data_IF_994089730298
#
_entry.id   IF_994089730298
#
_cell.length_a   1.000
_cell.length_b   1.000
_cell.length_c   1.000
_cell.angle_alpha   90.00
_cell.angle_beta   90.00
_cell.angle_gamma   90.00
#
_symmetry.space_group_name_H-M   'P 1'
#
loop_
_entity.id
_entity.type
_entity.pdbx_description
1 polymer ?
#
# COMPACT_ATOMS: atom_id res chain seq x y z
N UNK A 1 10.93 -22.22 10.11
CA UNK A 1 11.04 -21.36 10.43
C UNK A 1 10.28 -21.15 11.41
N UNK A 2 11.03 -21.65 12.52
CA UNK A 2 10.56 -22.04 14.34
C UNK A 2 10.84 -20.42 14.89
N UNK A 3 12.42 -20.75 14.63
CA UNK A 3 13.70 -18.93 15.20
C UNK A 3 12.49 -18.10 14.75
N UNK A 4 11.90 -17.43 13.54
CA UNK A 4 11.12 -16.21 13.70
C UNK A 4 9.68 -15.80 14.44
N UNK A 5 9.33 -17.14 14.28
CA UNK A 5 7.76 -17.31 15.17
C UNK A 5 8.26 -17.44 16.79
N UNK A 6 9.02 -17.66 17.21
CA UNK A 6 9.55 -18.19 18.75
C UNK A 6 9.83 -16.52 19.05
N UNK A 7 10.57 -15.81 18.24
CA UNK A 7 10.95 -14.54 18.58
C UNK A 7 9.23 -13.67 18.49
N UNK A 8 8.63 -13.46 17.42
CA UNK A 8 6.96 -13.03 17.24
C UNK A 8 6.45 -13.41 18.73
N UNK A 9 6.68 -14.34 18.85
CA UNK A 9 5.56 -15.49 20.32
C UNK A 9 5.92 -14.58 21.87
N UNK A 10 7.45 -14.20 21.65
CA UNK A 10 8.54 -13.58 22.75
C UNK A 10 7.86 -12.30 22.94
N UNK A 11 7.34 -11.38 22.00
CA UNK A 11 7.03 -10.36 21.51
C UNK A 11 5.98 -9.90 22.04
N UNK A 12 4.61 -10.45 21.50
CA UNK A 12 3.24 -10.55 21.59
C UNK A 12 3.01 -10.24 22.67
N UNK A 13 2.99 -10.60 23.66
CA UNK A 13 2.76 -10.39 25.44
C UNK A 13 2.76 -8.90 25.82
N UNK A 14 3.95 -8.13 25.27
CA UNK A 14 4.06 -6.34 25.03
C UNK A 14 3.48 -5.81 24.29
N UNK A 15 2.30 -6.11 23.58
CA UNK A 15 0.85 -5.71 22.91
C UNK A 15 0.02 -6.40 22.72
N UNK A 16 -0.52 -7.31 23.73
CA UNK A 16 -1.50 -7.82 24.01
C UNK A 16 -2.20 -6.82 24.77
N UNK A 17 -3.57 -6.89 24.95
CA UNK A 17 -4.48 -6.15 26.08
C UNK A 17 -3.81 -6.10 27.68
N UNK A 18 -3.76 -5.59 27.96
CA UNK A 18 -2.46 -5.40 29.37
C UNK A 18 -1.16 -4.71 29.12
N UNK A 19 -0.58 -4.87 27.98
CA UNK A 19 0.85 -5.04 27.69
C UNK A 19 1.49 -3.25 28.23
N UNK A 20 2.20 -2.39 28.26
CA UNK A 20 3.16 -1.32 27.63
C UNK A 20 2.70 -0.92 26.45
N UNK A 21 2.71 -1.82 25.83
CA UNK A 21 2.40 -1.31 23.86
C UNK A 21 1.52 -1.71 23.40
N UNK A 22 0.19 -1.69 24.43
CA UNK A 22 -1.09 -1.91 23.89
C UNK A 22 -1.12 -1.62 22.45
N UNK A 23 -1.54 0.15 22.58
CA UNK A 23 -1.47 0.85 21.32
C UNK A 23 -0.89 0.58 19.98
N UNK A 24 -0.06 -0.19 20.16
CA UNK A 24 1.00 -0.57 19.52
C UNK A 24 0.46 -1.81 18.58
N UNK A 25 -0.13 -2.39 19.24
CA UNK A 25 -1.07 -3.58 18.94
C UNK A 25 -1.32 -3.69 17.36
N UNK A 26 -1.89 -2.98 16.65
CA UNK A 26 -2.57 -2.83 15.06
C UNK A 26 -1.56 -2.68 14.55
N UNK A 27 -0.62 -2.37 14.70
CA UNK A 27 0.92 -1.67 13.92
C UNK A 27 1.40 -3.76 14.13
N UNK A 28 1.98 -4.10 15.70
CA UNK A 28 2.12 -5.28 15.53
C UNK A 28 1.74 -6.62 14.92
N UNK A 29 0.35 -6.06 15.03
CA UNK A 29 -0.29 -7.59 14.33
C UNK A 29 -0.52 -7.49 12.94
N UNK A 30 -0.58 -6.08 12.07
CA UNK A 30 -0.24 -6.00 10.74
C UNK A 30 0.85 -6.65 10.38
N UNK A 31 2.27 -6.42 11.18
CA UNK A 31 3.13 -6.91 10.68
C UNK A 31 3.80 -8.45 11.00
N UNK A 32 3.07 -9.17 12.44
CA UNK A 32 2.57 -10.36 12.42
C UNK A 32 2.48 -11.14 11.16
N UNK A 33 0.95 -10.76 10.69
CA UNK A 33 -0.10 -10.73 9.58
C UNK A 33 0.82 -10.92 8.38
N UNK A 34 1.52 -10.12 8.44
CA UNK A 34 2.34 -9.80 6.82
C UNK A 34 3.31 -11.05 6.42
N UNK A 35 4.01 -11.38 7.30
CA UNK A 35 4.87 -12.09 7.69
C UNK A 35 4.29 -13.69 7.77
N UNK A 36 3.38 -13.65 8.65
CA UNK A 36 2.63 -15.35 9.12
C UNK A 36 1.06 -15.27 8.79
N UNK A 37 0.49 -16.65 8.36
CA UNK A 37 -0.67 -16.55 7.78
C UNK A 37 -1.66 -16.36 9.05
N UNK A 38 -2.59 -15.82 9.31
CA UNK A 38 -3.56 -15.62 10.59
C UNK A 38 -4.13 -16.93 11.11
N UNK A 39 -3.72 -17.18 12.02
CA UNK A 39 -4.08 -18.78 12.78
C UNK A 39 -5.48 -18.70 13.32
N UNK A 40 -5.90 -17.66 12.73
CA UNK A 40 -7.66 -18.27 12.94
C UNK A 40 -8.20 -18.95 12.01
N UNK A 41 -9.11 -19.87 12.30
CA UNK A 41 -9.84 -20.51 11.14
C UNK A 41 -11.69 -20.18 11.33
N UNK A 42 -11.94 -20.50 10.32
CA UNK A 42 -13.74 -20.05 10.05
C UNK A 42 -14.06 -20.71 11.28
N UNK A 43 -14.94 -20.65 12.20
CA UNK A 43 -15.45 -21.32 13.09
C UNK A 43 -16.64 -22.25 12.49
N UNK A 44 -16.72 -23.08 13.44
CA UNK A 44 -17.77 -24.45 12.89
C UNK A 44 -19.31 -24.15 12.95
N UNK A 45 -19.22 -22.47 13.65
CA UNK A 45 -21.00 -22.28 13.84
C UNK A 45 -21.27 -21.05 12.97
N UNK A 46 -22.39 -21.16 11.95
CA UNK A 46 -22.86 -19.38 11.92
C UNK A 46 -22.24 -19.53 10.39
N UNK A 47 -21.48 -20.46 9.76
CA UNK A 47 -20.85 -19.91 8.09
C UNK A 47 -21.63 -20.22 7.07
N UNK A 48 -22.30 -19.49 6.45
CA UNK A 48 -23.29 -20.25 4.87
C UNK A 48 -22.47 -20.94 4.17
N UNK A 49 -20.94 -19.99 3.66
CA UNK A 49 -20.27 -20.55 2.68
C UNK A 49 -18.89 -21.11 3.44
N UNK A 50 -18.12 -21.78 3.28
CA UNK A 50 -16.52 -21.46 3.32
C UNK A 50 -16.03 -21.67 2.39
N UNK A 51 -15.26 -20.60 2.48
CA UNK A 51 -14.61 -20.52 0.65
C UNK A 51 -12.85 -20.33 1.27
N UNK A 52 -11.99 -20.53 0.53
CA UNK A 52 -10.76 -20.37 0.46
C UNK A 52 -10.31 -19.32 0.09
N UNK A 53 -10.97 -18.25 -0.02
CA UNK A 53 -10.71 -17.11 -0.35
C UNK A 53 -10.50 -16.05 0.52
N UNK A 54 -9.57 -15.48 1.40
CA UNK A 54 -9.34 -14.67 2.46
C UNK A 54 -9.29 -13.09 1.35
N UNK A 55 -9.54 -12.53 2.13
CA UNK A 55 -9.50 -10.57 1.41
C UNK A 55 -7.62 -10.55 1.60
N UNK A 56 -6.87 -10.92 2.39
CA UNK A 56 -5.31 -10.67 2.51
C UNK A 56 -5.13 -11.74 0.68
N UNK A 57 -5.74 -13.04 0.36
CA UNK A 57 -5.09 -13.46 -0.91
C UNK A 57 -5.78 -13.02 -1.74
N UNK A 58 -6.36 -12.09 -2.16
CA UNK A 58 -7.16 -11.75 -2.87
C UNK A 58 -6.15 -10.56 -3.21
N UNK A 59 -5.91 -9.85 -2.02
CA UNK A 59 -5.28 -8.50 -2.38
C UNK A 59 -3.51 -8.89 -2.84
N UNK A 60 -2.97 -9.71 -2.47
CA UNK A 60 -1.69 -10.38 -2.96
C UNK A 60 -1.75 -11.01 -4.28
N UNK A 61 -3.03 -11.38 -4.49
CA UNK A 61 -3.60 -11.65 -6.22
C UNK A 61 -3.12 -10.34 -6.87
N UNK A 62 -3.99 -9.58 -6.58
CA UNK A 62 -3.80 -8.50 -7.29
C UNK A 62 -2.78 -7.20 -7.33
N UNK A 63 -1.75 -7.66 -6.15
CA UNK A 63 -0.67 -6.92 -6.13
C UNK A 63 0.70 -7.51 -7.42
N UNK A 64 0.67 -8.91 -7.16
CA UNK A 64 1.03 -10.25 -8.17
C UNK A 64 0.85 -9.16 -9.78
N UNK A 65 -0.87 -9.15 -9.84
CA UNK A 65 -1.04 -9.19 -11.19
C UNK A 65 -0.63 -7.12 -11.87
N UNK A 66 -0.62 -6.21 -10.77
CA UNK A 66 0.45 -5.01 -11.06
C UNK A 66 1.91 -5.02 -11.22
N UNK A 67 2.23 -5.85 -10.90
CA UNK A 67 3.75 -5.71 -10.82
C UNK A 67 4.54 -5.59 -12.67
N UNK A 68 3.67 -6.85 -13.62
CA UNK A 68 3.83 -6.43 -15.29
C UNK A 68 3.38 -5.10 -15.25
N UNK A 69 2.64 -4.35 -14.78
CA UNK A 69 1.93 -3.26 -15.13
C UNK A 69 3.19 -1.71 -14.60
N UNK A 70 3.76 -2.55 -13.26
CA UNK A 70 4.88 -1.67 -12.84
C UNK A 70 6.12 -1.28 -13.82
N UNK A 71 6.50 -3.09 -14.35
CA UNK A 71 8.10 -3.10 -14.45
C UNK A 71 7.41 -2.39 -16.64
N UNK A 72 6.51 -2.70 -16.53
CA UNK A 72 6.34 -2.08 -17.94
C UNK A 72 6.18 -0.38 -17.96
N UNK A 73 5.46 0.14 -17.41
CA UNK A 73 5.84 1.41 -16.85
C UNK A 73 6.80 2.14 -16.82
N UNK A 74 7.36 1.59 -15.70
CA UNK A 74 9.00 1.50 -15.59
C UNK A 74 9.95 1.63 -16.99
N UNK A 75 9.86 1.12 -17.71
CA UNK A 75 10.34 0.80 -19.03
C UNK A 75 10.22 2.04 -19.90
N UNK A 76 8.47 2.16 -19.83
CA UNK A 76 8.09 3.19 -21.08
C UNK A 76 7.95 4.42 -20.06
N UNK A 77 8.40 4.94 -18.97
CA UNK A 77 9.08 6.67 -18.56
C UNK A 77 10.24 6.34 -19.30
N UNK A 78 11.41 5.55 -19.17
CA UNK A 78 12.69 5.93 -19.70
C UNK A 78 12.32 5.90 -21.14
N UNK A 79 11.70 4.80 -21.72
CA UNK A 79 11.85 4.80 -23.30
C UNK A 79 11.04 6.18 -23.90
N UNK A 80 10.33 7.12 -23.40
CA UNK A 80 9.88 8.23 -23.98
C UNK A 80 10.90 9.38 -23.19
N UNK A 81 11.67 9.39 -22.14
CA UNK A 81 12.86 10.31 -21.91
C UNK A 81 13.88 10.17 -22.64
N UNK A 82 14.45 9.23 -23.23
CA UNK A 82 15.66 8.73 -24.38
C UNK A 82 14.92 9.81 -25.67
N UNK A 83 13.84 8.93 -25.78
CA UNK A 83 13.39 9.35 -27.30
C UNK A 83 13.30 11.03 -27.53
N UNK A 84 12.79 11.73 -26.37
CA UNK A 84 12.64 13.06 -25.69
C UNK A 84 14.16 13.56 -26.35
N UNK A 85 15.42 13.24 -25.80
CA UNK A 85 16.70 13.86 -25.90
C UNK A 85 16.84 13.55 -26.75
N UNK A 86 16.49 12.58 -28.01
CA UNK A 86 17.16 12.58 -29.59
C UNK A 86 18.20 10.90 -29.41
N UNK A 87 18.41 10.35 -28.50
CA UNK A 87 18.57 9.02 -28.61
C UNK A 87 18.15 7.66 -28.09
N UNK A 88 16.95 7.37 -29.42
CA UNK A 88 16.21 6.33 -29.69
C UNK A 88 17.18 5.04 -29.11
N UNK A 89 17.94 4.77 -29.51
CA UNK A 89 19.26 3.38 -29.60
C UNK A 89 20.28 3.47 -28.36
N UNK A 90 19.41 3.98 -27.58
CA UNK A 90 19.71 3.35 -25.70
C UNK A 90 19.34 2.30 -25.39
N UNK A 91 20.44 1.82 -24.52
CA UNK A 91 20.33 0.43 -24.21
C UNK A 91 18.93 0.04 -23.16
N UNK A 92 18.37 -1.38 -23.65
CA UNK A 92 17.17 -2.11 -22.54
C UNK A 92 17.41 -1.02 -21.07
N UNK A 93 18.64 -1.63 -20.74
CA UNK A 93 19.09 -1.44 -19.37
C UNK A 93 19.13 0.27 -18.64
N UNK A 94 19.45 0.99 -19.70
CA UNK A 94 19.41 2.23 -19.06
C UNK A 94 18.34 2.65 -19.48
N UNK A 95 17.70 2.57 -20.26
CA UNK A 95 15.88 2.88 -19.76
C UNK A 95 14.88 2.54 -19.16
N UNK A 96 15.33 1.38 -18.29
CA UNK A 96 14.93 0.89 -17.37
C UNK A 96 15.56 1.64 -16.07
N UNK A 97 16.57 1.64 -16.22
CA UNK A 97 17.26 2.52 -14.82
C UNK A 97 17.11 4.12 -14.65
N UNK A 98 16.79 4.70 -15.81
CA UNK A 98 16.06 6.38 -15.62
C UNK A 98 14.83 5.95 -15.21
N UNK A 99 13.59 4.95 -15.81
CA UNK A 99 12.55 4.92 -15.77
C UNK A 99 12.40 4.62 -14.11
N UNK A 100 13.66 4.06 -13.31
CA UNK A 100 13.20 3.47 -12.10
C UNK A 100 13.86 4.56 -10.83
N UNK A 101 14.77 5.25 -11.60
CA UNK A 101 14.97 6.91 -10.94
C UNK A 101 13.47 7.50 -10.19
N UNK A 102 12.94 7.56 -11.49
CA UNK A 102 12.29 8.53 -11.61
C UNK A 102 10.73 7.93 -10.69
N UNK A 103 10.61 6.67 -11.07
CA UNK A 103 9.15 6.24 -10.36
C UNK A 103 9.11 5.53 -8.86
N UNK A 104 10.58 4.91 -8.68
CA UNK A 104 10.72 4.53 -7.22
C UNK A 104 10.25 5.62 -6.23
N UNK A 105 10.93 6.90 -6.64
CA UNK A 105 10.59 8.19 -5.37
C UNK A 105 9.04 7.84 -5.18
N UNK A 106 8.29 7.90 -6.59
CA UNK A 106 6.83 8.54 -5.92
C UNK A 106 6.09 7.30 -5.85
N UNK A 107 6.30 6.04 -5.80
CA UNK A 107 5.97 4.72 -5.23
C UNK A 107 6.44 4.83 -3.55
N UNK A 108 7.67 5.25 -3.38
CA UNK A 108 8.02 5.63 -1.77
C UNK A 108 7.38 6.82 -1.39
N UNK A 109 7.20 7.36 -1.81
CA UNK A 109 6.75 9.04 -0.91
C UNK A 109 4.71 8.63 -0.71
N UNK A 110 4.15 7.73 -1.70
CA UNK A 110 2.76 6.90 -1.52
C UNK A 110 2.47 6.60 -0.89
N UNK A 111 3.74 5.21 -0.35
CA UNK A 111 3.66 4.07 0.40
C UNK A 111 3.59 4.84 2.11
N UNK A 112 4.86 5.56 2.47
CA UNK A 112 4.95 5.97 3.53
C UNK A 112 4.05 6.99 3.50
N UNK A 113 3.40 8.52 2.96
CA UNK A 113 2.27 8.53 3.53
C UNK A 113 0.86 8.17 3.96
N UNK A 114 0.42 7.38 3.08
CA UNK A 114 -0.65 6.42 2.69
C UNK A 114 -0.39 5.82 4.20
N UNK A 115 0.83 4.68 4.10
CA UNK A 115 0.61 3.96 5.56
C UNK A 115 0.49 4.93 7.04
N UNK A 116 1.69 6.20 6.78
CA UNK A 116 1.75 6.81 7.99
C UNK A 116 0.47 7.04 8.52
N UNK A 117 -0.48 7.64 7.69
CA UNK A 117 -1.74 8.23 8.33
C UNK A 117 -2.58 6.66 8.68
N UNK A 118 -2.62 6.03 7.87
CA UNK A 118 -3.57 4.75 8.19
C UNK A 118 -3.49 4.36 9.70
N UNK A 119 -1.72 4.00 9.67
CA UNK A 119 -1.37 3.42 11.29
C UNK A 119 -1.74 4.75 11.96
N UNK A 120 -1.74 6.13 11.55
CA UNK A 120 -2.05 6.85 13.00
C UNK A 120 -3.56 6.82 13.71
N UNK A 121 -4.66 6.27 11.91
CA UNK A 121 -5.71 6.19 12.79
C UNK A 121 -6.30 5.32 13.51
N UNK A 122 -5.24 3.91 12.73
CA UNK A 122 -5.64 2.52 13.02
C UNK A 122 -5.34 2.74 14.72
N UNK A 123 -4.18 3.32 15.26
CA UNK A 123 -3.55 2.96 16.40
C UNK A 123 -4.79 4.09 17.35
N UNK A 124 -5.47 5.08 16.88
CA UNK A 124 -6.31 5.88 17.75
C UNK A 124 -7.79 5.47 17.82
N UNK A 125 -8.09 4.86 16.39
CA UNK A 125 -9.38 3.64 16.77
C UNK A 125 -9.29 2.59 17.33
N UNK A 126 -8.27 1.97 17.54
CA UNK A 126 -7.73 0.19 17.78
C UNK A 126 -8.70 -0.52 17.07
N UNK A 127 -8.51 -0.49 15.45
CA UNK A 127 -8.73 -1.10 14.58
C UNK A 127 -7.59 -1.75 14.15
N UNK A 128 -7.59 -2.70 13.41
CA UNK A 128 -6.52 -3.69 12.39
C UNK A 128 -6.00 -2.77 10.96
N UNK A 129 -4.80 -2.63 10.86
CA UNK A 129 -4.66 -2.43 9.77
C UNK A 129 -5.10 -3.34 9.00
N UNK A 130 -5.47 -2.27 7.51
CA UNK A 130 -5.66 -3.68 6.47
C UNK A 130 -4.62 -3.42 5.23
N UNK A 131 -4.31 -4.65 4.88
CA UNK A 131 -3.61 -4.50 3.50
C UNK A 131 -4.35 -4.21 2.32
N UNK A 132 -5.09 -3.41 2.25
CA UNK A 132 -6.00 -3.14 0.88
C UNK A 132 -5.05 -1.32 0.94
N UNK A 133 -4.35 -0.65 1.44
CA UNK A 133 -3.58 0.47 1.16
C UNK A 133 -2.64 -0.24 0.14
N UNK A 134 -1.51 -1.53 0.43
CA UNK A 134 -0.73 -1.44 0.14
C UNK A 134 -0.98 -1.74 -1.39
N UNK A 135 -2.31 -2.58 -1.77
CA UNK A 135 -2.57 -2.07 -3.26
C UNK A 135 -3.00 -0.46 -3.79
N UNK A 136 -3.13 0.14 -3.03
CA UNK A 136 -3.83 1.82 -3.02
C UNK A 136 -2.34 2.10 -3.21
N UNK A 137 -1.68 1.96 -2.19
CA UNK A 137 -0.51 3.06 -2.80
C UNK A 137 0.66 2.73 -3.87
N UNK A 138 0.42 1.09 -4.52
CA UNK A 138 1.29 1.37 -5.96
C UNK A 138 -0.12 1.44 -6.90
N UNK A 139 -0.96 1.91 -6.87
CA UNK A 139 -1.84 2.62 -7.79
C UNK A 139 -1.90 3.73 -8.46
N UNK A 140 -1.50 4.70 -7.00
CA UNK A 140 -1.67 5.69 -7.43
C UNK A 140 -0.26 6.30 -7.91
N UNK A 141 1.17 5.72 -7.94
CA UNK A 141 1.90 6.03 -8.45
C UNK A 141 1.74 5.63 -10.00
N UNK A 142 1.23 4.20 -10.42
CA UNK A 142 0.84 3.90 -11.67
C UNK A 142 -0.47 4.74 -12.62
N UNK A 143 -1.55 5.92 -11.75
CA UNK A 143 -2.27 7.08 -12.39
C UNK A 143 -1.84 8.48 -12.75
N UNK A 144 -0.86 8.31 -11.84
CA UNK A 144 -0.10 9.84 -11.95
C UNK A 144 1.40 10.27 -12.93
N UNK A 145 1.30 11.75 -13.51
CA UNK A 145 2.15 11.56 -14.52
C UNK A 145 3.91 11.12 -13.64
N UNK A 146 5.56 11.12 -14.45
CA UNK A 146 6.11 10.44 -14.25
C UNK A 146 7.28 12.22 -13.54
N UNK A 147 6.02 13.35 -13.85
CA UNK A 147 6.88 14.78 -13.79
C UNK A 147 6.64 15.00 -12.74
N UNK A 148 5.71 14.48 -12.02
CA UNK A 148 5.23 15.37 -10.76
C UNK A 148 5.95 15.56 -9.72
N UNK A 149 6.10 16.82 -8.94
CA UNK A 149 6.68 17.03 -7.92
C UNK A 149 6.59 15.69 -6.47
N UNK A 150 7.49 15.16 -6.16
CA UNK A 150 7.00 14.47 -4.72
C UNK A 150 6.09 15.00 -3.72
N UNK A 151 6.16 16.36 -3.82
CA UNK A 151 5.38 17.31 -2.47
C UNK A 151 3.92 16.94 -2.89
N UNK A 152 3.52 16.96 -4.79
CA UNK A 152 2.10 17.20 -4.78
C UNK A 152 1.85 15.66 -4.52
N UNK A 153 2.80 14.51 -5.01
CA UNK A 153 1.92 13.07 -4.42
C UNK A 153 1.99 13.14 -3.09
N UNK A 154 2.57 13.47 -2.18
CA UNK A 154 2.30 13.68 -0.51
C UNK A 154 0.98 14.09 -0.31
N UNK A 155 0.83 15.33 -0.79
CA UNK A 155 -0.43 15.82 -0.09
C UNK A 155 -1.63 15.60 -0.94
N UNK A 156 -1.43 15.18 -2.22
CA UNK A 156 -2.79 14.08 -2.86
C UNK A 156 -2.76 12.98 -1.95
N UNK A 157 -1.83 12.06 -1.90
CA UNK A 157 -1.97 11.13 -1.33
C UNK A 157 -2.70 11.23 0.04
N UNK A 158 -1.91 11.82 0.85
CA UNK A 158 -2.92 12.46 2.68
C UNK A 158 -4.00 12.83 2.43
N UNK A 159 -4.61 13.93 1.79
CA UNK A 159 -5.91 14.09 1.19
C UNK A 159 -6.91 13.28 0.95
N UNK A 160 -6.22 11.89 0.08
CA UNK A 160 -7.22 11.03 -0.56
C UNK A 160 -7.45 10.14 1.19
N UNK A 161 -6.22 9.58 1.64
CA UNK A 161 -6.57 8.63 2.35
C UNK A 161 -7.15 9.63 3.64
N UNK A 162 -7.16 10.66 3.80
CA UNK A 162 -8.04 11.63 4.89
C UNK A 162 -9.07 11.41 4.71
N UNK A 163 -10.15 12.20 3.55
CA UNK A 163 -11.16 12.47 3.13
C UNK A 163 -11.90 11.07 2.34
N UNK A 164 -11.03 10.02 1.37
CA UNK A 164 -11.62 9.18 0.93
C UNK A 164 -12.07 7.92 1.91
N UNK A 165 -10.79 7.88 2.44
CA UNK A 165 -11.15 6.52 3.42
C UNK A 165 -11.09 6.65 4.35
N UNK A 166 -10.48 7.75 5.76
CA UNK A 166 -10.64 7.74 6.94
C UNK A 166 -11.98 8.68 7.67
N UNK A 167 -11.88 9.32 6.58
CA UNK A 167 -13.67 10.27 7.38
C UNK A 167 -14.54 9.28 7.61
N UNK A 168 -14.78 8.06 6.22
CA UNK A 168 -16.04 7.61 6.46
C UNK A 168 -15.51 5.94 7.57
N UNK A 169 -14.77 6.25 7.99
CA UNK A 169 -14.61 4.72 8.88
C UNK A 169 -13.05 3.98 8.77
N UNK A 170 -12.88 3.99 7.57
CA UNK A 170 -11.80 3.32 7.44
C UNK A 170 -12.06 2.27 6.34
N UNK A 171 -11.25 1.43 6.37
CA UNK A 171 -11.32 0.55 5.27
C UNK A 171 -12.57 -0.61 5.44
N UNK A 172 -12.89 -0.64 3.67
CA UNK A 172 -14.54 -1.30 3.72
C UNK A 172 -15.65 -0.68 3.64
N UNK A 173 -15.58 0.90 4.58
CA UNK A 173 -16.73 1.89 4.55
C UNK A 173 -16.09 3.03 3.41
N UNK A 174 -15.33 2.93 2.13
CA UNK A 174 -14.71 3.97 1.35
C UNK A 174 -16.18 3.73 0.20
N UNK A 175 -16.66 5.14 0.72
CA UNK A 175 -17.82 5.47 -0.76
C UNK A 175 -17.00 5.54 -2.08
N UNK A 176 -15.95 6.44 -2.11
CA UNK A 176 -14.82 6.46 -3.23
C UNK A 176 -13.81 5.84 -2.80
N UNK A 177 -12.93 5.65 -4.68
CA UNK A 177 -11.88 5.35 -4.65
C UNK A 177 -11.06 5.84 -4.45
N UNK A 178 -10.19 5.63 -3.30
CA UNK A 178 -8.81 6.58 -2.77
C UNK A 178 -7.72 7.08 -3.44
N UNK A 179 -7.05 5.91 -4.46
CA UNK A 179 -6.69 6.04 -5.73
C UNK A 179 -6.89 7.23 -6.71
N UNK A 180 -8.09 7.10 -7.33
CA UNK A 180 -8.98 8.26 -8.11
C UNK A 180 -8.78 9.45 -7.38
N UNK A 181 -9.27 9.62 -6.64
CA UNK A 181 -9.83 10.55 -5.57
C UNK A 181 -8.18 11.22 -5.65
N UNK A 182 -7.04 10.66 -5.39
CA UNK A 182 -5.52 11.35 -5.29
C UNK A 182 -5.54 12.14 -6.61
N UNK A 183 -5.78 11.04 -7.65
CA UNK A 183 -4.95 11.34 -8.83
C UNK A 183 -6.23 12.70 -9.31
N UNK A 184 -7.77 12.91 -9.19
CA UNK A 184 -9.01 13.58 -9.16
C UNK A 184 -8.57 15.27 -8.32
N UNK A 185 -7.70 15.25 -7.12
CA UNK A 185 -7.47 16.15 -6.29
C UNK A 185 -5.99 17.24 -6.84
N UNK A 186 -4.80 15.92 -7.41
CA UNK A 186 -4.12 16.57 -8.64
C UNK A 186 -4.80 17.23 -9.44
N UNK A 187 -5.58 16.81 -10.39
CA UNK A 187 -6.10 17.23 -11.29
C UNK A 187 -6.78 18.82 -11.28
N UNK A 188 -7.27 18.70 -10.20
CA UNK A 188 -8.08 20.36 -9.80
C UNK A 188 -7.58 21.47 -9.11
N UNK A 189 -6.28 20.36 -8.08
CA UNK A 189 -5.93 21.13 -6.73
C UNK A 189 -4.39 21.89 -7.19
N UNK A 190 -4.16 21.37 -8.04
CA UNK A 190 -2.50 21.43 -8.54
C UNK A 190 -2.23 21.98 -10.02
#
# INVERSE_FOLDING_TARGET
MKFIRDIFDKVKPVFEKGGKYEKLHPAFDAFETFMFVPNHTTSNRGVQIRDAMDMKRLMMTVIIAMLPCLLFGIWNVGHQHFLATGQADAAFWDKVAVGAWVTIPIIIVSYVVGLGIEFYFAIRRGHSVNEGFLVTGMLIPLIMPPTIPLWQVAVATAFAVLVAKEVFGGTGMNILNVAMTARAFLYFAI
#
